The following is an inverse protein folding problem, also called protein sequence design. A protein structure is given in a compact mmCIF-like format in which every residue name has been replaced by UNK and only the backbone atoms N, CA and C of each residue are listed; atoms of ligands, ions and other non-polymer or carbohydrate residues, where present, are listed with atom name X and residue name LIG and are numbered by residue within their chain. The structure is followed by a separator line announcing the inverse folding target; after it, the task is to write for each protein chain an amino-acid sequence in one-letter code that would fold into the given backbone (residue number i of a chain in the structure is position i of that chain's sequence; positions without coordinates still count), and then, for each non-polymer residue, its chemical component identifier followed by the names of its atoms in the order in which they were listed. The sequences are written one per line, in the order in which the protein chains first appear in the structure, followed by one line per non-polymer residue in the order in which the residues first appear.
data_IF_026497593893
#
_entry.id   IF_026497593893
#
_cell.length_a   1.000
_cell.length_b   1.000
_cell.length_c   1.000
_cell.angle_alpha   90.00
_cell.angle_beta   90.00
_cell.angle_gamma   90.00
#
_symmetry.space_group_name_H-M   'P 1'
#
loop_
_entity.id
_entity.type
_entity.pdbx_description
1 polymer ?
#
# COMPACT_ATOMS: atom_id res chain seq x y z
N UNK A 1 24.09 14.61 0.95
CA UNK A 1 22.34 14.82 1.47
C UNK A 1 21.51 14.89 0.41
N UNK A 2 21.61 15.88 -0.67
CA UNK A 2 20.48 16.11 -2.19
C UNK A 2 20.06 15.26 -2.96
N UNK A 3 20.45 13.71 -2.63
CA UNK A 3 20.22 12.80 -3.98
C UNK A 3 18.55 12.19 -3.38
N UNK A 4 18.25 12.09 -2.11
CA UNK A 4 16.95 12.00 -1.34
C UNK A 4 15.80 12.55 -1.70
N UNK A 5 16.09 13.96 -1.38
CA UNK A 5 15.17 15.30 -2.04
C UNK A 5 15.13 15.21 -2.73
N UNK A 6 15.91 15.03 -4.56
CA UNK A 6 15.92 14.68 -5.79
C UNK A 6 14.97 13.77 -6.03
N UNK A 7 14.85 12.54 -5.40
CA UNK A 7 14.36 11.11 -5.60
C UNK A 7 13.01 11.33 -5.16
N UNK A 8 13.10 11.76 -4.09
CA UNK A 8 11.39 12.84 -3.85
C UNK A 8 10.78 13.69 -4.29
N UNK A 9 11.15 15.03 -5.03
CA UNK A 9 10.91 15.63 -5.94
C UNK A 9 10.05 14.67 -6.99
N UNK A 10 10.83 14.04 -7.49
CA UNK A 10 10.85 12.78 -8.77
C UNK A 10 9.47 12.07 -8.37
N UNK A 11 9.44 11.43 -7.33
CA UNK A 11 8.25 10.59 -6.73
C UNK A 11 7.14 12.06 -6.33
N UNK A 12 7.23 12.96 -5.87
CA UNK A 12 6.19 13.97 -5.65
C UNK A 12 5.24 14.63 -7.17
N UNK A 13 6.28 14.56 -8.21
CA UNK A 13 6.52 15.39 -9.50
C UNK A 13 5.62 14.30 -10.04
N UNK A 14 6.19 13.45 -10.09
CA UNK A 14 5.73 12.00 -11.19
C UNK A 14 3.62 11.22 -10.96
N UNK A 15 3.94 11.67 -9.12
CA UNK A 15 2.47 11.23 -8.70
C UNK A 15 1.25 12.84 -9.18
N UNK A 16 1.52 13.98 -9.19
CA UNK A 16 0.94 14.70 -9.71
C UNK A 16 0.38 15.33 -11.18
N UNK A 17 0.91 14.36 -12.59
CA UNK A 17 1.31 13.76 -13.84
C UNK A 17 1.03 12.45 -14.06
N UNK A 18 0.12 11.58 -13.81
CA UNK A 18 0.09 10.64 -14.74
C UNK A 18 -1.10 9.82 -13.94
N UNK A 19 -2.23 9.67 -14.63
CA UNK A 19 -3.28 8.38 -13.93
C UNK A 19 -3.58 7.10 -15.20
N UNK A 20 -3.92 6.21 -15.24
CA UNK A 20 -4.38 5.43 -15.44
C UNK A 20 -3.96 3.68 -14.82
N UNK A 21 -4.85 2.29 -15.03
CA UNK A 21 -5.19 1.98 -16.15
C UNK A 21 -6.26 0.44 -15.81
N UNK A 22 -7.35 0.25 -14.81
CA UNK A 22 -8.03 -0.30 -14.43
C UNK A 22 -9.62 0.19 -13.99
N UNK A 23 -10.15 -0.75 -14.84
CA UNK A 23 -11.38 -0.61 -14.57
C UNK A 23 -12.63 -0.29 -12.91
N UNK A 24 -12.15 -1.26 -12.11
CA UNK A 24 -12.77 -1.21 -10.73
C UNK A 24 -11.46 -0.49 -9.88
N UNK A 25 -10.30 -0.83 -10.10
CA UNK A 25 -9.69 0.46 -9.54
C UNK A 25 -9.69 1.54 -9.60
N UNK A 26 -9.89 2.18 -11.07
CA UNK A 26 -10.74 3.29 -11.11
C UNK A 26 -11.64 3.79 -10.75
N UNK A 27 -12.57 2.22 -10.36
CA UNK A 27 -14.26 2.87 -9.50
C UNK A 27 -13.64 2.96 -8.27
N UNK A 28 -13.13 2.61 -7.45
CA UNK A 28 -12.15 2.89 -6.28
C UNK A 28 -11.56 4.32 -6.29
N UNK A 29 -10.56 4.25 -7.42
CA UNK A 29 -9.80 5.98 -7.52
C UNK A 29 -10.81 6.99 -7.70
N UNK A 30 -12.06 6.49 -8.73
CA UNK A 30 -12.65 8.11 -8.47
C UNK A 30 -13.59 7.68 -7.33
N UNK A 31 -13.50 6.91 -6.60
CA UNK A 31 -14.12 7.25 -5.42
C UNK A 31 -13.81 8.18 -4.19
N UNK A 32 -12.10 7.54 -3.75
CA UNK A 32 -11.10 8.36 -3.39
C UNK A 32 -10.69 9.51 -3.88
N UNK A 33 -10.99 10.73 -2.94
CA UNK A 33 -10.68 11.83 -3.15
C UNK A 33 -9.98 12.65 -1.98
N UNK A 34 -8.77 11.88 -1.19
CA UNK A 34 -7.41 12.63 -0.84
C UNK A 34 -6.68 10.82 -0.48
N UNK A 35 -5.47 11.15 -1.08
CA UNK A 35 -4.11 10.19 -0.46
C UNK A 35 -3.40 10.68 0.79
N UNK A 36 -3.91 9.81 2.01
CA UNK A 36 -2.43 10.44 3.22
C UNK A 36 -0.99 9.26 2.72
N UNK A 37 -0.07 9.34 2.73
CA UNK A 37 1.03 8.63 2.88
C UNK A 37 1.87 8.73 4.01
N UNK A 38 2.41 7.90 4.57
CA UNK A 38 3.23 7.75 5.43
C UNK A 38 4.28 7.67 4.94
N UNK A 39 5.52 8.03 5.66
CA UNK A 39 7.21 8.40 5.19
C UNK A 39 7.92 8.94 6.08
N UNK A 40 8.93 8.20 7.12
CA UNK A 40 10.01 8.55 7.95
C UNK A 40 9.30 9.26 9.14
N UNK A 41 8.20 8.77 9.52
CA UNK A 41 7.34 9.19 10.78
C UNK A 41 6.72 10.43 10.20
N UNK A 42 6.18 10.95 8.90
CA UNK A 42 5.79 12.29 8.43
C UNK A 42 4.25 11.53 7.85
N UNK A 43 3.23 12.13 7.74
CA UNK A 43 2.41 11.65 7.38
C UNK A 43 1.83 13.65 6.44
N UNK A 44 1.97 12.59 4.99
CA UNK A 44 1.71 14.01 3.85
C UNK A 44 0.34 13.90 3.22
N UNK A 45 0.04 14.46 2.64
CA UNK A 45 -1.24 15.06 1.89
C UNK A 45 -0.70 14.90 0.66
N UNK A 46 -1.22 14.02 -0.15
CA UNK A 46 -0.58 14.12 -1.37
C UNK A 46 -1.24 15.38 -1.94
N UNK A 47 -2.13 15.64 -2.49
CA UNK A 47 -3.23 16.99 -3.27
C UNK A 47 -2.66 18.08 -2.59
N UNK A 48 -1.89 18.57 -1.66
CA UNK A 48 -1.97 19.66 -0.95
C UNK A 48 -0.12 19.91 -0.85
N UNK A 49 0.49 18.90 -1.08
CA UNK A 49 1.72 18.45 -0.19
C UNK A 49 2.20 18.87 1.00
N UNK A 50 0.85 19.55 2.06
CA UNK A 50 1.18 19.12 3.42
C UNK A 50 1.48 18.09 4.43
N UNK A 51 2.17 18.20 5.32
CA UNK A 51 2.73 17.03 5.46
C UNK A 51 2.22 17.73 7.15
N UNK A 52 2.65 16.80 8.23
CA UNK A 52 2.41 16.38 9.45
C UNK A 52 3.31 15.70 10.08
N UNK A 53 4.13 15.52 11.45
CA UNK A 53 5.48 15.03 12.00
C UNK A 53 4.41 14.01 12.82
N UNK A 54 4.66 12.84 13.05
CA UNK A 54 4.25 12.09 14.15
C UNK A 54 5.01 12.09 15.26
N UNK A 55 4.87 11.88 16.62
CA UNK A 55 5.45 11.59 17.41
C UNK A 55 6.50 10.04 17.56
N UNK A 56 7.21 9.75 18.07
CA UNK A 56 8.32 8.69 18.24
C UNK A 56 7.17 7.08 18.21
N UNK A 57 6.69 6.88 18.93
CA UNK A 57 6.12 6.01 19.11
C UNK A 57 4.22 6.11 18.50
N UNK A 58 4.39 6.56 17.72
CA UNK A 58 2.72 6.98 17.06
C UNK A 58 2.20 5.39 17.00
N UNK A 59 0.70 5.61 17.04
CA UNK A 59 -0.33 4.53 16.89
C UNK A 59 -1.19 4.74 15.86
N UNK A 60 -2.18 4.03 15.85
CA UNK A 60 -3.62 4.07 14.56
C UNK A 60 -4.28 5.50 14.76
N UNK A 61 -4.33 5.49 16.52
CA UNK A 61 -5.28 6.79 16.59
C UNK A 61 -4.46 8.06 16.13
N UNK A 62 -3.23 8.35 16.73
CA UNK A 62 -2.27 9.52 16.27
C UNK A 62 -2.66 9.75 15.16
N UNK A 63 -2.32 8.95 13.93
CA UNK A 63 -2.16 9.03 12.55
C UNK A 63 -3.55 9.30 12.10
N UNK A 64 -4.89 8.88 12.20
CA UNK A 64 -5.79 9.54 12.16
C UNK A 64 -6.37 10.68 12.35
N UNK A 65 -5.91 11.16 13.77
CA UNK A 65 -5.74 12.05 14.39
C UNK A 65 -5.04 13.47 13.31
N UNK A 66 -4.14 12.73 13.02
CA UNK A 66 -3.05 13.87 12.20
C UNK A 66 -3.46 14.00 10.61
N UNK A 67 -3.95 12.67 10.07
CA UNK A 67 -4.93 12.91 8.86
C UNK A 67 -6.09 14.01 8.81
N UNK A 68 -6.95 14.04 10.17
CA UNK A 68 -8.30 14.71 10.12
C UNK A 68 -7.25 16.18 9.97
N UNK A 69 -6.46 16.61 10.60
CA UNK A 69 -5.53 17.93 10.78
C UNK A 69 -5.12 18.18 9.33
N UNK A 70 -4.36 17.29 8.67
CA UNK A 70 -4.26 17.84 6.85
C UNK A 70 -5.34 17.91 6.08
N UNK A 71 -6.60 16.96 6.42
CA UNK A 71 -7.69 16.89 5.43
C UNK A 71 -9.29 18.33 6.09
N UNK A 72 -8.79 18.80 6.80
CA UNK A 72 -9.43 20.10 7.43
C UNK A 72 -9.85 21.42 6.56
N UNK A 73 -9.09 20.69 4.96
CA UNK A 73 -9.91 22.21 4.57
C UNK A 73 -10.62 21.41 3.09
N UNK A 74 -10.89 20.22 3.09
CA UNK A 74 -11.88 19.53 2.70
C UNK A 74 -13.29 20.02 3.28
N UNK A 75 -14.51 20.11 1.83
CA UNK A 75 -15.92 21.01 2.33
C UNK A 75 -16.63 20.02 3.11
N UNK A 76 -16.18 18.67 2.62
CA UNK A 76 -16.70 17.43 3.24
C UNK A 76 -15.72 16.17 3.58
N UNK A 77 -16.33 15.30 4.34
CA UNK A 77 -14.75 14.42 4.84
C UNK A 77 -14.68 13.27 3.01
N UNK A 78 -13.48 13.17 2.52
CA UNK A 78 -13.39 12.63 1.74
C UNK A 78 -13.04 11.48 2.18
N UNK A 79 -13.02 10.54 1.07
CA UNK A 79 -13.00 8.74 1.31
C UNK A 79 -11.25 8.89 0.96
N UNK A 80 -10.74 8.33 1.90
CA UNK A 80 -8.97 8.19 2.26
C UNK A 80 -8.30 6.88 1.69
N UNK A 81 -7.24 6.93 0.75
CA UNK A 81 -6.39 6.29 0.58
C UNK A 81 -5.42 6.06 1.27
N UNK A 82 -4.81 5.65 2.06
CA UNK A 82 -3.39 5.57 3.16
C UNK A 82 -2.40 4.61 2.32
N UNK A 83 -1.14 5.48 2.20
CA UNK A 83 -0.08 4.53 1.64
C UNK A 83 0.62 4.50 2.70
N UNK A 84 0.83 2.91 3.09
CA UNK A 84 1.93 2.81 3.93
C UNK A 84 3.41 2.53 3.35
N UNK A 85 4.41 2.46 4.79
CA UNK A 85 5.29 1.75 4.16
C UNK A 85 5.45 0.23 3.23
N UNK A 86 6.06 0.09 2.18
CA UNK A 86 5.84 -1.24 1.92
C UNK A 86 6.67 -2.66 2.74
N UNK A 87 7.63 -1.75 4.05
CA UNK A 87 8.06 -2.91 4.83
C UNK A 87 6.89 -3.51 5.73
N UNK A 88 5.71 -2.69 5.89
CA UNK A 88 4.43 -2.91 6.67
C UNK A 88 3.63 -4.13 5.95
N UNK A 89 4.09 -5.08 4.89
CA UNK A 89 3.41 -6.07 4.21
C UNK A 89 4.53 -7.07 3.88
N UNK A 90 3.89 -8.44 4.19
CA UNK A 90 4.91 -9.50 3.45
C UNK A 90 4.55 -10.05 2.69
N UNK A 91 5.72 -10.45 1.89
CA UNK A 91 5.44 -11.21 1.10
C UNK A 91 5.70 -12.25 0.51
N UNK A 92 4.65 -13.34 -0.48
CA UNK A 92 5.60 -14.77 -0.53
C UNK A 92 4.88 -15.46 -2.19
N UNK A 93 5.74 -15.84 -2.74
CA UNK A 93 5.41 -16.19 -4.07
C UNK A 93 4.56 -17.53 -3.90
N UNK A 94 3.58 -17.53 -5.02
CA UNK A 94 2.89 -18.74 -4.93
C UNK A 94 2.57 -19.04 -6.67
N UNK A 95 2.65 -20.23 -6.80
CA UNK A 95 1.72 -20.85 -8.22
C UNK A 95 0.83 -21.39 -8.64
N UNK A 96 -0.27 -20.05 -8.58
CA UNK A 96 -1.92 -20.43 -8.27
C UNK A 96 -2.88 -21.59 -9.40
N UNK A 97 -3.44 -22.21 -8.71
CA UNK A 97 -4.24 -23.12 -10.08
C UNK A 97 -5.33 -22.12 -10.55
N UNK A 98 -5.87 -23.19 -11.98
CA UNK A 98 -6.91 -22.19 -12.71
C UNK A 98 -8.25 -22.28 -12.20
N UNK A 99 -8.10 -21.23 -10.84
CA UNK A 99 -9.61 -21.29 -10.06
C UNK A 99 -10.49 -19.56 -10.60
N UNK A 100 -11.41 -19.33 -10.49
CA UNK A 100 -11.68 -18.13 -10.15
C UNK A 100 -11.53 -17.03 -8.62
N UNK A 101 -10.87 -15.88 -9.16
CA UNK A 101 -10.57 -15.03 -8.45
C UNK A 101 -11.13 -15.23 -6.79
N UNK A 102 -12.10 -15.31 -6.08
CA UNK A 102 -13.01 -15.42 -4.98
C UNK A 102 -12.50 -16.88 -4.53
N UNK A 103 -12.02 -17.96 -5.50
CA UNK A 103 -12.18 -19.01 -5.23
C UNK A 103 -10.67 -19.17 -5.08
N UNK A 104 -9.34 -18.25 -5.26
CA UNK A 104 -7.91 -17.72 -5.46
C UNK A 104 -7.60 -17.55 -3.69
N UNK A 105 -8.49 -16.49 -3.25
CA UNK A 105 -8.09 -16.25 -1.89
C UNK A 105 -8.59 -17.11 -1.28
N UNK A 106 -9.42 -17.94 -1.04
CA UNK A 106 -9.84 -19.13 -0.53
C UNK A 106 -9.39 -20.14 -0.36
N UNK A 107 -8.44 -20.78 -1.19
CA UNK A 107 -7.42 -21.45 -1.71
C UNK A 107 -6.36 -21.05 -0.50
N UNK A 108 -5.88 -19.97 -0.76
CA UNK A 108 -4.74 -19.25 0.03
C UNK A 108 -5.28 -19.22 1.27
N UNK A 109 -5.87 -18.64 1.72
CA UNK A 109 -6.02 -18.70 3.22
C UNK A 109 -6.45 -20.57 3.84
N UNK A 110 -6.64 -21.14 3.26
CA UNK A 110 -6.54 -22.85 3.58
C UNK A 110 -4.92 -23.16 3.75
N UNK A 111 -4.20 -22.32 2.65
CA UNK A 111 -2.63 -22.50 3.08
C UNK A 111 -1.41 -21.67 3.63
N UNK A 112 -2.23 -20.48 4.84
CA UNK A 112 -1.53 -19.65 5.60
C UNK A 112 -0.62 -20.22 6.66
N UNK A 113 -0.98 -21.45 7.03
CA UNK A 113 -0.06 -21.90 8.38
C UNK A 113 1.01 -22.35 7.09
N UNK A 114 0.63 -23.20 6.24
CA UNK A 114 2.19 -23.64 6.24
C UNK A 114 3.13 -22.67 5.12
N UNK A 115 2.38 -21.54 4.48
CA UNK A 115 2.85 -20.09 3.71
C UNK A 115 3.69 -19.51 4.83
N UNK A 116 2.93 -18.99 6.20
CA UNK A 116 3.39 -17.83 7.46
C UNK A 116 4.05 -19.41 8.29
N UNK A 117 4.60 -20.15 8.63
CA UNK A 117 4.54 -20.84 9.69
C UNK A 117 4.87 -20.44 11.41
N UNK A 118 5.30 -18.99 11.04
CA UNK A 118 5.37 -18.49 12.15
C UNK A 118 4.25 -17.36 12.66
N UNK A 119 3.29 -17.37 11.98
CA UNK A 119 2.46 -16.05 11.82
C UNK A 119 1.19 -16.69 12.05
N UNK A 120 0.78 -16.55 13.66
CA UNK A 120 -0.46 -17.17 14.10
C UNK A 120 -1.59 -16.14 14.13
N UNK A 121 -1.23 -15.38 13.92
CA UNK A 121 -2.53 -13.88 13.79
C UNK A 121 -3.20 -14.27 12.39
N UNK A 122 -4.49 -13.99 12.54
CA UNK A 122 -4.99 -13.76 11.02
C UNK A 122 -4.59 -12.46 10.40
N UNK A 123 -4.73 -13.20 8.90
CA UNK A 123 -4.46 -12.34 7.98
C UNK A 123 -4.90 -11.55 6.54
N UNK A 124 -4.96 -10.46 6.29
CA UNK A 124 -5.50 -10.01 5.12
C UNK A 124 -4.61 -10.19 3.84
N UNK A 125 -5.61 -10.82 2.79
CA UNK A 125 -4.63 -11.30 1.60
C UNK A 125 -4.79 -10.10 0.14
N UNK A 126 -3.87 -9.67 -0.39
CA UNK A 126 -4.14 -9.22 -1.68
C UNK A 126 -3.45 -9.67 -2.79
N UNK A 127 -3.43 -9.68 -3.81
CA UNK A 127 -2.92 -10.78 -5.59
C UNK A 127 -3.30 -9.77 -6.15
N UNK A 128 -2.30 -9.57 -7.56
CA UNK A 128 -2.66 -9.34 -8.51
C UNK A 128 -3.57 -10.17 -9.53
N UNK A 129 -4.53 -10.14 -9.77
CA UNK A 129 -5.27 -10.82 -10.50
C UNK A 129 -5.19 -10.88 -12.33
N UNK A 130 -3.80 -9.72 -12.43
CA UNK A 130 -3.68 -9.70 -13.71
C UNK A 130 -2.43 -10.98 -14.16
N UNK A 131 -2.05 -11.10 -13.35
CA UNK A 131 -1.01 -11.94 -12.98
C UNK A 131 -1.07 -13.68 -12.71
N UNK A 132 -2.24 -13.95 -12.76
CA UNK A 132 -3.02 -15.20 -12.39
C UNK A 132 -3.11 -16.55 -13.66
N UNK A 133 -1.73 -15.59 -14.51
CA UNK A 133 -1.96 -16.86 -15.93
C UNK A 133 -1.28 -17.88 -15.42
N UNK A 134 -2.57 -19.37 -15.70
CA UNK A 134 -2.34 -20.71 -15.14
C UNK A 134 -0.80 -20.96 -15.58
N UNK A 135 -0.50 -21.16 -14.11
CA UNK A 135 1.16 -21.57 -13.91
C UNK A 135 1.96 -20.68 -14.02
N UNK A 136 2.04 -19.78 -13.98
CA UNK A 136 2.91 -18.61 -13.28
C UNK A 136 3.04 -17.84 -11.93
N UNK A 137 3.92 -18.05 -11.83
CA UNK A 137 4.10 -17.43 -9.95
C UNK A 137 3.54 -16.00 -10.13
N UNK A 138 2.78 -15.89 -8.88
CA UNK A 138 2.35 -14.15 -8.37
C UNK A 138 2.90 -14.11 -7.05
N UNK A 139 2.97 -13.06 -6.55
CA UNK A 139 3.64 -12.19 -5.60
C UNK A 139 2.08 -11.73 -5.00
N UNK A 140 1.99 -12.87 -3.76
CA UNK A 140 0.46 -12.49 -2.65
C UNK A 140 1.27 -11.54 -1.86
N UNK A 141 0.49 -10.42 -1.24
CA UNK A 141 1.00 -9.60 -0.13
C UNK A 141 -0.09 -9.80 0.62
N UNK A 142 0.44 -9.62 2.43
CA UNK A 142 -0.10 -10.21 4.05
C UNK A 142 -0.06 -8.81 4.79
N UNK A 143 -0.97 -8.82 5.49
CA UNK A 143 -0.73 -8.29 6.31
C UNK A 143 -1.73 -8.85 7.66
N UNK A 144 -1.54 -8.03 8.78
CA UNK A 144 -1.49 -8.07 10.14
C UNK A 144 -3.63 -7.76 9.87
N UNK A 145 -4.58 -8.87 10.08
CA UNK A 145 -6.08 -8.26 10.09
C UNK A 145 -6.28 -6.87 11.14
N UNK A 146 -5.67 -7.62 12.30
CA UNK A 146 -5.94 -6.71 13.62
C UNK A 146 -5.36 -5.20 13.36
N UNK A 147 -4.39 -5.00 12.51
CA UNK A 147 -3.92 -3.39 12.52
C UNK A 147 -4.63 -3.05 11.60
N UNK A 148 -4.59 -3.95 10.21
CA UNK A 148 -6.18 -3.00 9.58
C UNK A 148 -7.42 -2.81 10.35
N UNK A 149 -8.28 -3.42 10.94
CA UNK A 149 -8.90 -3.01 11.59
C UNK A 149 -9.16 -1.78 12.72
N UNK A 150 -7.76 -1.91 13.26
CA UNK A 150 -7.06 -0.81 14.34
C UNK A 150 -7.10 0.65 13.61
N UNK A 151 -6.91 0.36 12.04
CA UNK A 151 -6.54 1.84 11.33
C UNK A 151 -7.79 2.03 10.71
N UNK A 152 -8.87 1.44 10.81
CA UNK A 152 -10.38 1.29 10.42
C UNK A 152 -11.18 2.07 10.86
N UNK A 153 -10.89 1.73 12.39
CA UNK A 153 -11.58 1.94 13.71
C UNK A 153 -10.82 3.37 14.09
N UNK A 154 -9.88 3.53 14.02
CA UNK A 154 -8.95 4.98 14.57
C UNK A 154 -9.60 6.13 13.64
N UNK A 155 -9.75 5.86 12.29
CA UNK A 155 -9.91 6.84 11.41
C UNK A 155 -12.00 6.99 11.43
N UNK A 156 -12.14 5.57 11.77
CA UNK A 156 -13.60 5.65 11.96
C UNK A 156 -13.87 6.77 13.37
N UNK A 157 -13.36 6.79 14.12
CA UNK A 157 -13.31 7.47 15.30
C UNK A 157 -13.04 9.35 15.36
N UNK A 158 -12.85 9.57 13.98
CA UNK A 158 -11.99 10.91 13.54
C UNK A 158 -13.43 11.53 12.67
N UNK A 159 -14.47 10.48 12.63
CA UNK A 159 -15.56 11.13 11.27
C UNK A 159 -14.72 10.78 9.89
N UNK A 160 -13.85 10.15 9.78
CA UNK A 160 -13.21 9.79 8.53
C UNK A 160 -13.37 8.58 8.07
N UNK A 161 -13.63 8.19 6.59
CA UNK A 161 -13.85 6.80 5.75
C UNK A 161 -12.86 6.64 4.96
N UNK A 162 -11.89 5.59 5.82
CA UNK A 162 -10.61 4.72 5.41
C UNK A 162 -11.55 3.78 4.10
N UNK A 163 -10.95 4.15 2.99
CA UNK A 163 -11.32 3.55 1.94
C UNK A 163 -10.81 2.50 1.30
N UNK A 164 -9.20 2.52 1.28
CA UNK A 164 -8.23 1.88 0.81
C UNK A 164 -6.93 2.11 1.39
N UNK A 165 -6.12 0.85 2.27
CA UNK A 165 -4.71 0.92 2.38
C UNK A 165 -3.94 0.13 1.46
N UNK A 166 -2.66 0.73 0.98
CA UNK A 166 -1.84 0.06 0.08
C UNK A 166 -0.68 0.21 0.72
N UNK A 167 0.57 -0.94 -0.42
CA UNK A 167 1.58 -0.03 0.16
C UNK A 167 2.52 1.33 -0.95
N UNK A 168 3.15 1.82 -0.37
CA UNK A 168 3.15 3.49 -1.01
C UNK A 168 3.97 2.96 -2.68
N UNK A 169 4.71 2.16 -2.76
CA UNK A 169 5.64 1.66 -3.75
C UNK A 169 4.25 0.89 -5.15
N UNK A 170 3.06 0.52 -4.65
CA UNK A 170 2.01 0.04 -5.23
C UNK A 170 1.41 1.38 -6.52
N UNK A 171 1.40 2.74 -5.34
CA UNK A 171 1.09 3.93 -6.31
C UNK A 171 1.87 4.38 -7.02
N UNK A 172 3.36 4.00 -7.52
CA UNK A 172 3.95 4.15 -8.67
C UNK A 172 3.24 3.62 -9.87
N UNK A 173 3.45 4.86 -10.70
CA UNK A 173 2.83 4.04 -12.02
C UNK A 173 4.74 3.45 -12.75
N UNK A 174 4.73 1.89 -12.95
CA UNK A 174 5.29 0.92 -13.88
C UNK A 174 4.79 1.17 -15.20
N UNK A 175 5.68 2.03 -16.16
CA UNK A 175 5.41 2.34 -17.39
C UNK A 175 6.04 1.84 -18.92
N UNK A 176 7.72 1.28 -17.80
CA UNK A 176 8.50 0.56 -18.75
C UNK A 176 8.18 -0.86 -18.99
N UNK A 177 8.71 -2.02 -19.72
CA UNK A 177 8.81 -3.34 -19.75
C UNK A 177 9.05 -4.37 -18.71
N UNK A 178 10.19 -3.32 -17.98
CA UNK A 178 10.39 -3.33 -16.39
C UNK A 178 10.79 -2.73 -15.93
N UNK A 179 10.75 -2.25 -14.53
CA UNK A 179 10.76 -0.87 -13.94
C UNK A 179 11.28 -1.51 -12.53
N UNK A 180 12.17 -1.09 -11.75
CA UNK A 180 12.91 -1.43 -10.52
C UNK A 180 12.82 -0.09 -9.60
N UNK A 181 12.07 -0.57 -8.23
CA UNK A 181 12.15 0.58 -7.33
C UNK A 181 12.48 0.50 -6.30
N UNK A 182 13.60 0.68 -5.63
CA UNK A 182 13.98 0.82 -4.23
C UNK A 182 13.14 1.70 -2.95
N UNK A 183 12.18 0.69 -2.17
CA UNK A 183 12.12 1.67 -1.05
C UNK A 183 12.89 1.94 0.00
N UNK A 184 13.13 2.89 0.18
CA UNK A 184 14.44 2.81 2.16
C UNK A 184 13.63 3.30 2.89
N UNK A 185 12.76 2.89 4.08
CA UNK A 185 12.67 3.87 5.43
C UNK A 185 13.98 3.59 5.98
N UNK A 186 13.26 4.42 7.47
CA UNK A 186 14.45 4.79 8.57
C UNK A 186 14.79 2.86 9.30
N UNK A 187 13.70 1.94 8.99
CA UNK A 187 13.78 0.76 9.76
C UNK A 187 13.44 -0.26 8.14
N UNK A 188 13.64 -0.12 7.27
CA UNK A 188 13.08 -1.16 6.28
C UNK A 188 13.60 -0.79 5.13
N UNK A 189 13.97 -1.88 4.11
CA UNK A 189 14.21 -1.17 2.44
C UNK A 189 13.76 -2.39 1.51
N UNK A 190 12.77 -2.31 0.72
CA UNK A 190 11.79 -3.25 -0.42
C UNK A 190 12.46 -2.55 -1.67
N UNK A 191 12.97 -3.60 -1.90
CA UNK A 191 13.09 -3.24 -3.57
C UNK A 191 11.39 -4.25 -4.19
N UNK A 192 11.29 -3.63 -5.34
CA UNK A 192 9.93 -4.23 -6.18
C UNK A 192 10.30 -3.94 -7.19
N UNK A 193 10.32 -5.19 -8.37
CA UNK A 193 10.02 -5.09 -9.46
C UNK A 193 8.98 -5.02 -10.49
N UNK A 194 8.81 -4.24 -10.98
CA UNK A 194 7.16 -5.02 -11.94
C UNK A 194 7.79 -4.87 -13.38
N UNK A 195 7.34 -6.01 -14.14
CA UNK A 195 7.48 -6.41 -15.55
C UNK A 195 5.79 -5.63 -16.47
N UNK A 196 5.83 -5.61 -17.11
CA UNK A 196 4.75 -5.14 -18.00
C UNK A 196 3.23 -4.98 -16.76
N UNK A 197 4.06 -3.71 -15.75
CA UNK A 197 2.93 -3.36 -14.59
C UNK A 197 2.47 -4.52 -13.79
N UNK A 198 2.86 -5.59 -13.83
CA UNK A 198 3.07 -6.83 -12.96
C UNK A 198 3.96 -6.99 -12.10
N UNK A 199 3.37 -7.07 -11.24
CA UNK A 199 4.16 -7.27 -9.56
C UNK A 199 4.87 -8.43 -10.24
N UNK A 200 6.80 -8.47 -9.96
CA UNK A 200 7.49 -9.69 -10.25
C UNK A 200 8.26 -10.02 -8.81
N UNK A 201 8.54 -9.01 -8.61
CA UNK A 201 9.92 -9.30 -7.37
C UNK A 201 9.05 -8.08 -6.15
N UNK A 202 9.85 -8.77 -4.77
CA UNK A 202 9.28 -7.86 -3.63
C UNK A 202 10.18 -8.99 -2.39
N UNK A 203 11.38 -7.85 -2.27
CA UNK A 203 11.94 -8.28 -1.11
C UNK A 203 12.09 -7.27 -0.44
N UNK A 204 12.49 -7.64 0.88
CA UNK A 204 12.50 -7.27 2.21
C UNK A 204 14.18 -7.17 2.72
N UNK A 205 14.20 -6.55 3.39
CA UNK A 205 15.61 -6.04 3.89
C UNK A 205 15.42 -5.41 5.56
N UNK A 206 15.39 -6.13 6.51
CA UNK A 206 15.47 -5.17 7.78
C UNK A 206 16.94 -4.77 8.05
N UNK A 207 16.96 -3.09 8.37
CA UNK A 207 18.20 -3.19 8.69
C UNK A 207 18.64 -2.99 10.23
#
# INVERSE_FOLDING_TARGET
MDSLINQFKDLFLNFIWRRSANKAYKELEKSVSATLMLFDKELYLIESGKSVRLSDNWGTDELAAKGKELLGHFKAPPSIQLLLPSGDFLATRHSLPDLPKNNLISALRLQVEETLPSFDKPVAIALNSRSSEVGKETIVLWKDQAELDNLYLAFQKQDLFLAVVEPRILALQASGQIDGFLERDGLNETLVMFENSVLKTWQQAHK
#
